data_IF_307886583691
#
_entry.id   IF_307886583691
#
_cell.length_a   1.000
_cell.length_b   1.000
_cell.length_c   1.000
_cell.angle_alpha   90.00
_cell.angle_beta   90.00
_cell.angle_gamma   90.00
#
_symmetry.space_group_name_H-M   'P 1'
#
loop_
_entity.id
_entity.type
_entity.pdbx_description
1 polymer ?
#
# COMPACT_ATOMS: atom_id res chain seq x y z
N UNK A 1 -27.63 -4.86 -1.14
CA UNK A 1 -27.19 -6.35 -1.52
C UNK A 1 -26.16 -7.10 -0.65
N UNK A 2 -26.55 -7.60 0.08
CA UNK A 2 -25.39 -8.62 1.05
C UNK A 2 -24.40 -9.31 -0.33
N UNK A 3 -22.87 -8.83 -0.29
CA UNK A 3 -21.93 -9.17 -0.78
C UNK A 3 -22.02 -10.50 -0.96
N UNK A 4 -22.28 -11.30 -1.85
CA UNK A 4 -22.04 -13.19 -2.09
C UNK A 4 -20.80 -13.77 -0.98
N UNK A 5 -20.51 -14.16 -0.29
CA UNK A 5 -20.05 -14.87 0.10
C UNK A 5 -18.30 -15.44 -0.91
N UNK A 6 -17.24 -14.91 -1.16
CA UNK A 6 -16.22 -15.88 -2.29
C UNK A 6 -15.16 -16.32 -0.97
N UNK A 7 -15.30 -17.76 -2.31
CA UNK A 7 -14.47 -19.01 -1.85
C UNK A 7 -13.07 -19.43 -2.99
N UNK A 8 -12.04 -19.49 -2.03
CA UNK A 8 -11.31 -19.96 -3.08
C UNK A 8 -11.56 -21.36 -2.98
N UNK A 9 -10.65 -21.96 -4.43
CA UNK A 9 -10.12 -22.81 -4.92
C UNK A 9 -9.51 -23.90 -3.71
N UNK A 10 -10.09 -24.95 -2.63
CA UNK A 10 -9.46 -25.85 -1.67
C UNK A 10 -8.07 -26.67 -2.33
N UNK A 11 -8.36 -27.25 -3.38
CA UNK A 11 -7.84 -28.40 -4.45
C UNK A 11 -6.56 -27.58 -4.68
N UNK A 12 -5.40 -27.57 -4.12
CA UNK A 12 -3.86 -27.56 -4.45
C UNK A 12 -3.28 -28.67 -5.20
N UNK A 13 -3.92 -28.81 -6.03
CA UNK A 13 -3.59 -29.95 -6.90
C UNK A 13 -2.13 -30.39 -7.17
N UNK A 14 -1.34 -29.27 -7.26
CA UNK A 14 -0.04 -29.28 -8.02
C UNK A 14 0.97 -29.31 -6.14
N UNK A 15 -0.02 -29.03 -5.29
CA UNK A 15 0.74 -28.66 -3.50
C UNK A 15 1.68 -27.74 -3.60
N UNK A 16 1.72 -26.83 -4.40
CA UNK A 16 2.69 -25.29 -5.21
C UNK A 16 2.58 -25.08 -3.25
N UNK A 17 1.45 -24.47 -2.91
CA UNK A 17 2.00 -23.06 -1.70
C UNK A 17 2.54 -24.02 -0.27
N UNK A 18 2.03 -25.41 -0.29
CA UNK A 18 2.87 -26.51 0.90
C UNK A 18 4.24 -26.78 0.41
N UNK A 19 4.42 -26.86 -0.63
CA UNK A 19 6.11 -26.77 -1.35
C UNK A 19 6.64 -25.33 -0.93
N UNK A 20 6.08 -23.74 -1.69
CA UNK A 20 7.02 -22.93 -1.59
C UNK A 20 6.87 -22.22 0.22
N UNK A 21 5.77 -22.71 1.16
CA UNK A 21 5.96 -22.42 2.46
C UNK A 21 7.07 -23.06 2.61
N UNK A 22 6.94 -24.30 2.70
CA UNK A 22 8.05 -25.67 3.45
C UNK A 22 9.88 -24.89 2.74
N UNK A 23 9.65 -24.51 1.81
CA UNK A 23 11.26 -23.93 1.28
C UNK A 23 11.40 -22.36 2.06
N UNK A 24 10.87 -21.62 2.06
CA UNK A 24 10.92 -20.43 2.88
C UNK A 24 11.11 -21.15 4.64
N UNK A 25 10.31 -21.47 4.86
CA UNK A 25 10.14 -22.27 6.49
C UNK A 25 11.73 -22.96 6.52
N UNK A 26 12.36 -23.35 5.45
CA UNK A 26 13.77 -24.47 5.72
C UNK A 26 14.92 -23.10 5.65
N UNK A 27 14.95 -22.32 4.28
CA UNK A 27 15.42 -20.73 4.61
C UNK A 27 15.87 -20.34 5.89
N UNK A 28 14.70 -20.15 6.41
CA UNK A 28 14.78 -19.20 7.73
C UNK A 28 15.43 -20.22 9.05
N UNK A 29 15.36 -20.91 8.80
CA UNK A 29 15.75 -22.32 10.17
C UNK A 29 17.41 -22.87 9.63
N UNK A 30 17.38 -23.09 8.74
CA UNK A 30 18.66 -23.30 8.18
C UNK A 30 20.05 -22.27 7.88
N UNK A 31 18.98 -20.84 7.93
CA UNK A 31 20.49 -19.81 8.21
C UNK A 31 20.18 -19.76 9.62
N UNK A 32 19.10 -19.73 10.56
CA UNK A 32 19.17 -19.46 11.58
C UNK A 32 18.82 -17.69 12.09
N UNK A 33 18.31 -17.04 11.15
CA UNK A 33 17.30 -15.91 11.39
C UNK A 33 16.06 -16.06 11.40
N UNK A 34 15.64 -14.63 12.03
CA UNK A 34 14.25 -14.34 12.36
C UNK A 34 13.53 -13.87 11.21
N UNK A 35 11.91 -14.16 10.70
CA UNK A 35 11.11 -13.66 9.90
C UNK A 35 10.98 -12.13 10.27
N UNK A 36 10.64 -11.53 11.36
CA UNK A 36 10.43 -10.19 11.65
C UNK A 36 12.01 -9.53 11.39
N UNK A 37 11.82 -8.27 11.10
CA UNK A 37 13.02 -7.00 11.11
C UNK A 37 14.04 -7.61 11.49
N UNK A 38 15.17 -6.59 11.51
CA UNK A 38 16.58 -6.80 11.67
C UNK A 38 17.40 -5.64 12.08
N UNK A 39 18.41 -5.44 12.20
CA UNK A 39 19.30 -3.90 12.30
C UNK A 39 18.94 -3.07 10.78
N UNK A 40 18.58 -3.32 9.50
CA UNK A 40 18.60 -2.93 8.29
C UNK A 40 17.09 -2.45 8.70
N UNK A 41 16.08 -3.21 9.10
CA UNK A 41 14.94 -2.29 9.34
C UNK A 41 15.14 -1.11 10.01
N UNK A 42 15.59 -1.17 11.37
CA UNK A 42 15.71 0.00 12.37
C UNK A 42 16.22 0.88 11.62
N UNK A 43 17.52 0.99 11.21
CA UNK A 43 18.36 2.26 10.05
C UNK A 43 17.71 2.50 9.59
N UNK A 44 16.74 1.73 8.43
CA UNK A 44 15.80 2.43 7.48
C UNK A 44 14.67 3.50 8.19
N UNK A 45 14.53 2.65 8.71
CA UNK A 45 13.08 3.12 10.39
C UNK A 45 13.50 4.95 10.30
N UNK A 46 14.55 4.91 11.08
CA UNK A 46 15.67 6.23 11.24
C UNK A 46 15.84 7.15 10.12
N UNK A 47 16.19 6.35 9.00
CA UNK A 47 15.96 7.49 7.82
C UNK A 47 14.74 8.02 7.20
N UNK A 48 13.95 7.43 7.12
CA UNK A 48 12.53 7.48 7.05
C UNK A 48 11.77 8.51 8.02
N UNK A 49 11.86 8.20 9.19
CA UNK A 49 11.37 9.55 10.63
C UNK A 49 12.42 10.73 10.63
N UNK A 50 13.97 10.66 10.02
CA UNK A 50 14.33 11.59 9.92
C UNK A 50 14.18 12.37 8.85
N UNK A 51 13.90 12.01 7.04
CA UNK A 51 13.37 12.65 6.25
C UNK A 51 11.72 12.95 7.09
N UNK A 52 10.97 12.71 7.68
CA UNK A 52 9.99 13.06 8.14
C UNK A 52 9.98 14.23 8.89
N UNK A 53 10.97 14.07 10.24
CA UNK A 53 10.75 15.10 11.13
C UNK A 53 11.80 16.12 11.16
N UNK A 54 12.87 16.17 10.58
CA UNK A 54 14.17 17.20 10.52
C UNK A 54 13.51 18.22 9.55
N UNK A 55 13.12 17.92 8.08
CA UNK A 55 12.75 19.09 7.91
C UNK A 55 11.66 19.90 8.48
N UNK A 56 10.68 19.14 9.17
CA UNK A 56 9.70 20.13 9.92
C UNK A 56 10.34 21.18 10.82
N UNK A 57 11.37 19.99 12.02
CA UNK A 57 11.85 21.15 13.43
C UNK A 57 12.82 22.23 12.20
N UNK A 58 13.54 22.23 11.64
CA UNK A 58 14.29 23.16 10.65
C UNK A 58 13.39 24.21 10.40
N UNK A 59 12.33 23.27 9.54
CA UNK A 59 11.05 24.84 9.02
C UNK A 59 10.53 26.02 9.86
N UNK A 60 10.23 24.97 11.52
CA UNK A 60 9.63 26.01 12.76
C UNK A 60 10.52 26.31 13.42
N UNK A 61 11.95 26.31 13.57
CA UNK A 61 13.12 27.16 14.26
C UNK A 61 13.56 27.85 13.75
N UNK A 62 13.80 27.94 12.63
CA UNK A 62 14.79 28.54 11.75
C UNK A 62 14.09 29.50 10.66
N UNK A 63 15.12 31.01 10.81
CA UNK A 63 14.12 31.51 9.22
C UNK A 63 14.92 31.13 8.31
N UNK A 64 13.73 30.05 7.29
CA UNK A 64 14.39 29.69 5.84
C UNK A 64 14.06 30.77 4.77
N UNK A 65 14.98 30.74 3.63
CA UNK A 65 14.17 31.06 2.35
C UNK A 65 12.90 29.92 1.90
N UNK A 66 12.01 30.68 1.24
CA UNK A 66 10.45 30.32 0.93
C UNK A 66 11.06 28.74 -0.12
N UNK A 67 11.82 29.07 -1.36
CA UNK A 67 12.39 27.77 -2.20
C UNK A 67 12.94 26.27 -0.98
N UNK A 68 13.43 27.16 0.02
CA UNK A 68 13.86 25.83 0.76
C UNK A 68 13.02 25.09 1.73
N UNK A 69 11.84 26.01 2.22
CA UNK A 69 10.90 25.64 2.90
C UNK A 69 9.89 24.62 1.95
N UNK A 70 9.87 25.21 0.72
CA UNK A 70 8.83 23.92 -0.30
C UNK A 70 10.06 23.00 -0.29
N UNK A 71 11.19 22.84 -0.65
CA UNK A 71 12.29 21.98 -1.15
C UNK A 71 11.95 20.61 0.47
N UNK A 72 12.03 21.29 1.51
CA UNK A 72 11.80 20.48 2.59
C UNK A 72 10.55 20.15 2.92
N UNK A 73 9.50 20.65 2.62
CA UNK A 73 8.04 20.62 2.36
C UNK A 73 7.91 19.39 1.17
N UNK A 74 8.64 19.24 0.00
CA UNK A 74 8.61 17.89 -0.62
C UNK A 74 9.60 16.55 -0.05
N UNK A 75 10.47 17.31 0.69
CA UNK A 75 11.19 16.03 1.76
C UNK A 75 10.65 15.47 2.37
N UNK A 76 9.87 16.22 3.14
CA UNK A 76 8.82 15.68 4.29
C UNK A 76 7.63 14.84 3.72
N UNK A 77 6.90 15.39 2.36
CA UNK A 77 6.43 14.36 1.86
C UNK A 77 7.12 12.75 1.16
N UNK A 78 8.33 12.71 1.37
CA UNK A 78 9.11 11.70 0.75
C UNK A 78 9.25 10.97 2.27
N UNK A 79 9.55 11.45 3.00
CA UNK A 79 9.69 10.57 4.17
C UNK A 79 8.35 10.43 4.77
N UNK A 80 7.45 11.26 4.79
CA UNK A 80 6.15 11.10 5.03
C UNK A 80 5.90 9.40 4.15
N UNK A 81 5.82 9.16 2.94
CA UNK A 81 5.63 8.16 2.22
C UNK A 81 6.46 6.61 2.41
N UNK A 82 8.09 7.55 3.05
CA UNK A 82 8.83 6.18 2.97
C UNK A 82 8.57 5.76 4.60
N UNK A 83 8.28 6.36 6.01
CA UNK A 83 7.45 5.57 6.52
C UNK A 83 6.25 4.88 6.72
N UNK A 84 5.34 5.23 5.79
CA UNK A 84 4.09 4.51 5.05
C UNK A 84 4.43 2.97 4.60
N UNK A 85 6.21 2.95 3.78
CA UNK A 85 6.25 1.30 3.33
C UNK A 85 7.15 0.79 3.94
N UNK A 86 8.27 1.64 4.51
CA UNK A 86 9.14 1.10 6.07
C UNK A 86 8.88 0.68 7.09
N UNK A 87 7.79 1.27 7.65
CA UNK A 87 7.78 1.28 9.23
C UNK A 87 6.21 0.63 9.44
N UNK A 88 5.54 1.68 9.03
CA UNK A 88 3.91 1.12 9.23
C UNK A 88 3.08 0.06 8.62
N UNK A 89 3.86 -0.09 7.48
CA UNK A 89 3.27 -1.40 6.34
C UNK A 89 4.03 -2.11 7.33
N UNK A 90 4.91 -2.90 7.13
CA UNK A 90 5.57 -3.99 8.39
C UNK A 90 4.67 -3.86 9.79
N UNK A 91 5.00 -3.01 10.39
CA UNK A 91 4.62 -3.34 11.88
C UNK A 91 2.92 -3.43 11.84
N UNK A 92 2.05 -2.66 10.89
CA UNK A 92 0.63 -3.45 10.69
C UNK A 92 0.25 -4.40 10.09
N UNK A 93 1.50 -5.17 9.44
CA UNK A 93 1.13 -6.61 9.31
C UNK A 93 1.83 -7.46 10.15
N UNK A 94 2.22 -7.06 11.44
CA UNK A 94 3.17 -7.70 12.56
C UNK A 94 4.72 -8.83 12.32
N UNK A 95 5.21 -8.07 11.00
CA UNK A 95 6.40 -8.35 10.68
C UNK A 95 7.94 -7.69 11.04
N UNK A 96 7.41 -6.24 11.44
CA UNK A 96 8.53 -5.33 11.97
C UNK A 96 9.87 -5.83 13.05
N UNK A 97 8.71 -6.21 13.87
CA UNK A 97 9.46 -6.81 15.28
C UNK A 97 8.80 -8.40 15.91
N UNK A 98 9.23 -9.05 16.41
CA UNK A 98 8.94 -9.53 17.24
C UNK A 98 8.20 -9.55 18.77
N UNK A 99 7.91 -8.55 19.21
CA UNK A 99 7.73 -7.71 20.17
C UNK A 99 5.86 -7.36 19.67
N UNK A 100 5.24 -7.67 20.04
CA UNK A 100 4.00 -7.07 19.82
C UNK A 100 3.58 -5.65 20.55
N UNK A 101 4.61 -5.12 21.11
CA UNK A 101 4.10 -4.24 21.58
C UNK A 101 5.19 -3.02 20.71
N UNK A 102 5.84 -2.86 20.14
CA UNK A 102 7.09 -2.51 18.87
C UNK A 102 6.13 -2.49 17.63
N UNK A 103 5.33 -3.81 17.34
CA UNK A 103 4.65 -3.53 15.73
C UNK A 103 2.93 -2.35 16.33
N UNK A 104 2.88 -2.43 17.42
CA UNK A 104 1.46 -1.47 17.85
C UNK A 104 2.38 0.14 17.83
N UNK A 105 3.33 0.25 18.39
CA UNK A 105 4.14 1.52 18.00
C UNK A 105 3.88 2.37 17.11
N UNK A 106 5.47 1.34 16.36
CA UNK A 106 5.71 1.50 14.86
C UNK A 106 4.46 1.52 13.97
N UNK A 107 2.75 0.70 14.36
CA UNK A 107 2.07 0.71 13.21
C UNK A 107 1.43 1.44 13.59
N UNK A 108 1.46 2.57 15.07
CA UNK A 108 0.45 3.69 15.24
C UNK A 108 0.96 5.19 14.22
N UNK A 109 2.42 4.87 13.80
CA UNK A 109 2.88 5.58 12.74
C UNK A 109 1.83 6.48 11.83
N UNK A 110 1.26 5.40 11.54
CA UNK A 110 0.09 5.79 10.43
C UNK A 110 -0.69 7.04 11.00
N UNK A 111 -0.94 7.16 12.07
CA UNK A 111 -2.01 8.41 12.58
C UNK A 111 -1.09 9.52 12.15
N UNK A 112 0.23 10.06 12.15
CA UNK A 112 1.12 11.43 11.37
C UNK A 112 1.02 10.95 10.39
N UNK A 113 0.37 10.16 9.72
CA UNK A 113 0.43 9.91 7.95
C UNK A 113 -0.87 9.89 7.45
N UNK A 114 -1.61 10.76 8.38
CA UNK A 114 -2.88 11.10 8.37
C UNK A 114 -4.07 9.71 7.99
N UNK A 115 -3.46 8.68 8.30
CA UNK A 115 -4.59 7.56 8.31
C UNK A 115 -5.31 7.14 9.55
N UNK A 116 -6.15 5.74 9.21
CA UNK A 116 -6.36 5.72 10.85
C UNK A 116 -5.88 3.80 10.71
N UNK A 117 -5.45 2.96 11.60
CA UNK A 117 -5.08 1.56 11.70
C UNK A 117 -6.31 0.57 11.77
N UNK A 118 -7.34 0.93 11.85
CA UNK A 118 -7.99 0.33 12.01
C UNK A 118 -9.07 0.27 10.19
N UNK A 119 -8.81 1.26 10.12
CA UNK A 119 -9.57 1.21 8.26
C UNK A 119 -8.31 1.07 7.45
N UNK A 120 -7.24 0.98 7.71
CA UNK A 120 -6.29 0.56 6.82
C UNK A 120 -5.87 -1.02 7.24
N UNK A 121 -5.58 -1.67 8.06
CA UNK A 121 -5.74 -3.14 8.48
C UNK A 121 -7.58 -3.86 8.10
N UNK A 122 -8.30 -2.79 7.88
CA UNK A 122 -9.13 -3.59 7.08
C UNK A 122 -9.31 -3.67 5.39
N UNK A 123 -8.97 -2.85 5.05
CA UNK A 123 -8.93 -2.52 4.00
C UNK A 123 -7.65 -3.18 3.20
N UNK A 124 -7.17 -3.34 3.70
CA UNK A 124 -5.34 -3.60 3.19
C UNK A 124 -5.12 -5.18 3.53
N UNK A 125 -5.18 -5.52 5.10
CA UNK A 125 -4.74 -7.02 5.63
C UNK A 125 -6.21 -7.43 5.40
N UNK A 126 -7.13 -7.39 5.41
CA UNK A 126 -8.54 -8.04 4.98
C UNK A 126 -9.28 -8.14 3.58
N UNK A 127 -9.17 -7.00 3.03
CA UNK A 127 -9.89 -6.81 1.77
C UNK A 127 -9.07 -7.14 0.26
N UNK A 128 -7.76 -6.14 0.52
CA UNK A 128 -6.60 -6.65 -0.46
C UNK A 128 -6.16 -7.67 -0.61
N UNK A 129 -5.13 -8.07 0.85
CA UNK A 129 -4.85 -9.56 0.86
C UNK A 129 -5.24 -10.34 0.51
N UNK A 130 -6.65 -10.25 0.80
CA UNK A 130 -7.58 -11.90 0.25
C UNK A 130 -8.23 -11.60 -0.70
N UNK A 131 -8.32 -10.99 -1.37
CA UNK A 131 -9.33 -10.71 -2.77
C UNK A 131 -8.27 -9.57 -3.34
N UNK A 132 -7.14 -9.90 -3.74
CA UNK A 132 -6.52 -9.24 -4.39
C UNK A 132 -6.88 -8.86 -6.39
N UNK A 133 -7.28 -8.04 -6.45
CA UNK A 133 -7.89 -7.52 -7.83
C UNK A 133 -9.24 -8.24 -8.49
N UNK A 134 -10.29 -8.62 -7.35
CA UNK A 134 -11.23 -8.84 -7.38
C UNK A 134 -12.21 -7.62 -7.23
N UNK A 135 -13.05 -7.48 -8.86
CA UNK A 135 -14.00 -6.13 -8.44
C UNK A 135 -14.66 -6.35 -7.63
N UNK A 136 -15.06 -5.20 -6.52
CA UNK A 136 -16.18 -4.91 -5.73
C UNK A 136 -15.90 -5.22 -4.48
N UNK A 137 -14.47 -6.22 -4.41
CA UNK A 137 -14.38 -6.83 -3.17
C UNK A 137 -12.72 -6.10 -2.54
N UNK A 138 -11.69 -5.80 -3.51
CA UNK A 138 -10.49 -5.27 -3.15
C UNK A 138 -10.91 -3.66 -3.41
N UNK A 139 -10.82 -2.97 -2.04
CA UNK A 139 -10.90 -1.91 -2.22
C UNK A 139 -9.95 -0.69 -2.44
N UNK A 140 -8.15 -1.50 -2.12
CA UNK A 140 -7.64 -0.63 -2.95
C UNK A 140 -6.76 -0.73 -4.02
N UNK A 141 -7.73 -1.34 -4.71
CA UNK A 141 -8.48 -0.75 -6.29
C UNK A 141 -9.08 -0.03 -7.27
N UNK A 142 -9.78 0.03 -6.01
CA UNK A 142 -11.08 0.70 -6.31
C UNK A 142 -11.51 2.48 -6.28
N UNK A 143 -10.78 2.86 -7.72
CA UNK A 143 -11.27 4.43 -7.45
C UNK A 143 -12.16 5.26 -7.52
N UNK A 144 -13.28 4.24 -7.21
CA UNK A 144 -14.39 4.78 -7.87
C UNK A 144 -15.01 5.04 -9.32
N UNK A 145 -15.31 6.31 -9.46
CA UNK A 145 -15.88 5.96 -11.11
C UNK A 145 -14.91 6.71 -12.31
N UNK A 146 -14.19 7.25 -11.19
CA UNK A 146 -12.69 8.72 -11.99
C UNK A 146 -12.02 7.96 -12.43
N UNK A 147 -11.19 7.09 -12.18
CA UNK A 147 -10.42 6.09 -12.73
C UNK A 147 -10.71 4.52 -12.53
N UNK A 148 -10.74 4.08 -14.10
CA UNK A 148 -10.81 2.62 -14.50
C UNK A 148 -9.64 1.92 -14.23
N UNK A 149 -9.68 1.06 -13.14
CA UNK A 149 -8.61 0.21 -12.80
C UNK A 149 -8.67 -1.24 -13.32
N UNK A 150 -9.97 -1.66 -13.59
CA UNK A 150 -10.24 -2.42 -13.82
C UNK A 150 -11.37 -2.89 -15.20
N UNK A 151 -11.19 -3.98 -15.97
CA UNK A 151 -12.08 -4.02 -17.39
C UNK A 151 -13.22 -4.38 -16.71
N UNK A 152 -13.90 -4.53 -16.13
CA UNK A 152 -15.32 -4.84 -15.11
C UNK A 152 -15.97 -3.84 -14.77
N UNK A 153 -15.13 -3.10 -14.23
CA UNK A 153 -15.58 -1.44 -14.01
C UNK A 153 -16.19 -0.72 -15.11
N UNK A 154 -17.40 -0.40 -15.08
CA UNK A 154 -18.42 0.26 -15.98
C UNK A 154 -17.61 1.55 -16.61
N UNK A 155 -17.71 1.45 -18.04
CA UNK A 155 -16.88 2.24 -18.86
C UNK A 155 -17.65 3.79 -19.03
N UNK A 156 -16.82 4.73 -18.57
CA UNK A 156 -16.83 6.43 -18.41
C UNK A 156 -16.01 7.47 -19.36
N UNK A 157 -16.95 8.31 -20.46
CA UNK A 157 -16.53 9.10 -21.40
C UNK A 157 -15.03 9.49 -20.92
N UNK A 158 -15.14 10.15 -19.54
CA UNK A 158 -13.76 10.61 -19.13
C UNK A 158 -12.13 9.91 -19.29
N UNK A 159 -12.88 8.32 -19.18
CA UNK A 159 -12.18 7.44 -18.74
C UNK A 159 -10.78 7.29 -20.40
N UNK A 160 -11.36 7.60 -21.05
CA UNK A 160 -10.25 7.66 -22.52
C UNK A 160 -9.00 8.83 -22.26
N UNK A 161 -9.30 9.59 -21.19
CA UNK A 161 -8.14 9.92 -21.01
C UNK A 161 -7.40 10.40 -19.54
N UNK A 162 -7.81 9.37 -18.99
CA UNK A 162 -7.51 8.54 -17.92
C UNK A 162 -5.99 8.17 -17.84
N UNK A 163 -5.13 8.48 -18.60
CA UNK A 163 -3.44 7.94 -18.71
C UNK A 163 -2.94 9.40 -18.82
N UNK A 164 -3.78 10.72 -18.65
CA UNK A 164 -3.09 12.29 -18.68
C UNK A 164 -3.39 12.49 -17.48
N UNK A 165 -4.59 11.92 -16.39
CA UNK A 165 -4.92 12.91 -15.47
C UNK A 165 -4.62 11.72 -13.83
N UNK A 166 -4.96 10.57 -14.62
CA UNK A 166 -4.50 9.42 -13.39
C UNK A 166 -3.49 9.71 -12.40
N UNK A 167 -2.08 10.15 -12.84
CA UNK A 167 -0.74 10.60 -12.11
C UNK A 167 -1.08 11.94 -11.28
N UNK A 168 -2.18 12.86 -11.82
CA UNK A 168 -2.17 14.12 -11.19
C UNK A 168 -3.70 13.60 -10.29
N UNK A 169 -4.27 12.98 -9.80
CA UNK A 169 -5.02 12.19 -9.12
C UNK A 169 -3.90 11.46 -8.06
N UNK A 170 -3.41 10.85 -8.80
CA UNK A 170 -2.33 10.03 -7.13
C UNK A 170 -1.95 10.87 -6.30
N UNK A 171 -1.36 12.46 -6.33
CA UNK A 171 -1.28 12.81 -5.93
C UNK A 171 -1.77 13.66 -4.27
N UNK A 172 -3.24 13.16 -4.90
CA UNK A 172 -4.41 13.46 -4.00
C UNK A 172 -4.98 12.48 -2.72
N UNK A 173 -4.01 11.05 -2.82
CA UNK A 173 -4.44 10.38 -2.31
C UNK A 173 -4.57 10.72 -0.49
N UNK A 174 -2.96 11.02 -0.03
CA UNK A 174 -3.24 11.24 1.28
C UNK A 174 -3.92 12.48 1.92
N UNK A 175 -3.97 13.33 1.14
CA UNK A 175 -4.74 14.19 1.27
C UNK A 175 -6.36 13.83 1.61
N UNK A 176 -6.88 13.17 0.64
CA UNK A 176 -8.27 12.38 0.80
C UNK A 176 -8.16 11.39 1.78
N UNK A 177 -7.45 10.98 2.46
CA UNK A 177 -7.28 9.94 3.98
C UNK A 177 -7.50 11.37 5.18
N UNK A 178 -7.10 12.35 4.77
CA UNK A 178 -7.06 13.16 5.83
C UNK A 178 -8.14 14.14 5.93
N UNK A 179 -9.11 14.24 5.04
CA UNK A 179 -9.97 14.89 4.90
C UNK A 179 -11.44 14.07 4.94
N UNK A 180 -11.52 12.95 4.23
CA UNK A 180 -12.71 12.41 3.72
C UNK A 180 -12.60 10.76 3.65
N UNK A 181 -11.72 9.82 3.57
CA UNK A 181 -11.89 8.21 3.39
C UNK A 181 -11.84 7.49 4.48
N UNK A 182 -11.21 8.21 5.22
CA UNK A 182 -11.09 7.65 6.73
C UNK A 182 -12.45 7.24 7.62
N UNK A 183 -13.32 8.62 7.29
CA UNK A 183 -14.32 8.88 8.08
C UNK A 183 -15.54 7.53 7.38
N UNK A 184 -15.49 8.07 5.86
CA UNK A 184 -16.06 6.96 5.28
C UNK A 184 -15.92 5.43 5.10
N UNK A 185 -14.76 5.39 5.86
CA UNK A 185 -14.31 3.80 5.58
C UNK A 185 -15.07 3.15 7.23
N UNK A 186 -14.39 4.00 8.00
CA UNK A 186 -15.20 3.69 9.35
C UNK A 186 -16.20 3.53 9.47
N UNK A 187 -17.08 4.21 9.23
CA UNK A 187 -18.88 4.38 9.00
C UNK A 187 -18.44 2.94 8.46
N UNK A 188 -18.24 2.35 7.11
CA UNK A 188 -18.51 1.92 6.24
C UNK A 188 -18.25 0.51 6.90
N UNK A 189 -17.14 0.27 7.37
CA UNK A 189 -16.25 -1.11 7.90
C UNK A 189 -17.20 -1.88 9.00
N UNK A 190 -17.45 -0.60 9.87
CA UNK A 190 -18.37 -0.80 11.37
C UNK A 190 -19.30 -1.43 11.05
N UNK A 191 -20.21 -0.87 9.94
CA UNK A 191 -21.78 -1.37 9.64
C UNK A 191 -21.82 -2.67 9.19
N UNK A 192 -20.49 -2.88 8.19
CA UNK A 192 -20.41 -4.49 7.37
C UNK A 192 -19.67 -5.43 8.55
N UNK A 193 -19.48 -4.78 9.59
CA UNK A 193 -18.76 -5.93 10.86
C UNK A 193 -17.51 -6.38 10.49
N UNK A 194 -16.62 -5.60 9.43
CA UNK A 194 -15.29 -5.71 9.06
C UNK A 194 -14.09 -5.42 10.17
N UNK A 195 -13.72 -6.66 10.46
CA UNK A 195 -12.64 -6.76 11.58
C UNK A 195 -11.09 -7.40 11.05
N UNK A 196 -9.89 -6.78 11.54
CA UNK A 196 -8.75 -7.59 11.65
C UNK A 196 -8.58 -8.43 13.08
N UNK A 197 -9.00 -9.70 13.03
CA UNK A 197 -8.65 -10.27 14.71
C UNK A 197 -10.40 -9.93 14.78
N UNK A 198 -10.41 -9.64 16.29
CA UNK A 198 -11.66 -9.28 17.24
C UNK A 198 -12.20 -8.36 16.81
N UNK A 199 -13.96 -8.28 16.34
CA UNK A 199 -14.93 -7.31 15.96
C UNK A 199 -14.27 -6.12 17.15
N UNK A 200 -13.83 -4.62 17.21
CA UNK A 200 -14.06 -3.79 17.73
C UNK A 200 -14.65 -3.33 17.98
N UNK A 201 -15.44 -2.28 19.38
CA UNK A 201 -16.15 -1.71 19.72
C UNK A 201 -16.47 -0.40 19.08
N UNK A 202 -17.90 0.40 18.51
CA UNK A 202 -17.94 1.00 17.05
C UNK A 202 -17.24 2.29 18.30
N UNK A 203 -17.58 2.70 19.44
CA UNK A 203 -17.40 4.14 20.18
C UNK A 203 -15.72 4.22 19.78
N UNK A 204 -14.98 2.73 20.45
CA UNK A 204 -13.99 2.90 20.18
C UNK A 204 -12.61 3.40 19.12
N UNK A 205 -13.41 2.90 17.57
CA UNK A 205 -12.96 2.96 16.73
C UNK A 205 -12.94 4.86 16.48
N UNK A 206 -14.31 4.96 16.48
CA UNK A 206 -14.83 6.49 15.83
C UNK A 206 -13.87 7.63 17.34
N UNK A 207 -13.48 7.19 18.50
CA UNK A 207 -12.36 8.02 19.33
C UNK A 207 -11.86 7.84 18.67
N UNK A 208 -10.70 6.63 18.58
CA UNK A 208 -9.37 6.78 17.94
C UNK A 208 -9.52 7.37 16.70
N UNK A 209 -10.44 7.31 15.87
CA UNK A 209 -9.90 8.39 14.88
C UNK A 209 -10.29 9.81 14.90
N UNK A 210 -10.99 10.22 16.19
CA UNK A 210 -11.37 11.65 16.49
C UNK A 210 -9.67 11.91 16.67
N UNK A 211 -9.72 11.61 17.71
CA UNK A 211 -8.45 11.69 18.42
C UNK A 211 -7.23 12.06 17.33
N UNK A 212 -6.74 10.97 16.89
CA UNK A 212 -6.07 10.71 16.14
C UNK A 212 -5.79 12.07 14.61
N UNK A 213 -7.13 12.29 14.30
CA UNK A 213 -7.34 13.54 13.69
C UNK A 213 -6.93 14.99 14.42
N UNK A 214 -7.07 14.97 15.37
CA UNK A 214 -7.04 15.94 16.28
C UNK A 214 -5.81 15.97 15.95
N UNK A 215 -5.08 15.17 16.68
CA UNK A 215 -3.40 15.41 17.14
C UNK A 215 -2.72 15.36 15.56
N UNK A 216 -3.49 14.77 14.44
CA UNK A 216 -2.77 15.26 13.00
C UNK A 216 -2.82 16.62 12.78
N UNK A 217 -3.98 17.37 12.76
CA UNK A 217 -4.05 18.47 12.25
C UNK A 217 -3.36 19.51 13.37
N UNK A 218 -3.52 19.19 15.20
CA UNK A 218 -2.60 20.29 16.14
C UNK A 218 -1.17 20.37 15.26
N UNK A 219 -0.60 19.18 14.86
CA UNK A 219 0.84 19.17 14.22
C UNK A 219 0.93 20.23 12.93
N UNK A 220 0.06 19.59 12.00
CA UNK A 220 0.24 19.74 10.44
C UNK A 220 -0.43 21.44 9.75
N UNK A 221 -1.15 21.96 11.08
CA UNK A 221 -2.11 22.92 10.99
C UNK A 221 -1.91 24.14 11.88
N UNK A 222 -2.28 23.63 13.44
CA UNK A 222 -2.57 24.69 14.67
C UNK A 222 -1.26 24.74 14.77
N UNK A 223 -0.36 24.36 14.94
CA UNK A 223 1.43 24.08 15.46
C UNK A 223 1.81 25.37 14.70
N UNK A 224 2.40 25.11 13.12
CA UNK A 224 2.86 26.65 12.36
C UNK A 224 2.15 27.51 12.38
N UNK A 225 0.47 27.99 12.53
CA UNK A 225 -0.21 28.87 12.34
C UNK A 225 0.05 29.62 13.60
N UNK A 226 0.22 29.08 14.80
CA UNK A 226 0.38 29.23 16.73
C UNK A 226 2.26 29.81 16.44
N UNK A 227 2.53 29.40 15.73
CA UNK A 227 4.17 29.68 15.48
C UNK A 227 4.39 30.78 14.41
N UNK A 228 3.01 31.88 13.54
CA UNK A 228 3.23 32.64 12.97
C UNK A 228 3.28 32.55 11.67
N UNK A 229 3.18 31.24 11.17
CA UNK A 229 3.06 31.31 9.61
C UNK A 229 1.54 31.96 9.08
N UNK A 230 2.25 32.24 8.10
CA UNK A 230 0.78 32.73 7.06
C UNK A 230 -0.19 31.22 6.65
N UNK A 231 -1.75 31.52 7.24
CA UNK A 231 -2.23 30.63 6.64
C UNK A 231 -2.22 29.84 5.47
N UNK A 232 -1.61 31.04 4.56
CA UNK A 232 -1.64 30.18 3.14
C UNK A 232 -0.58 29.48 2.55
N UNK A 233 1.05 30.03 3.83
CA UNK A 233 2.02 29.20 3.78
C UNK A 233 1.99 27.83 4.14
N UNK A 234 0.60 27.64 5.61
CA UNK A 234 0.74 26.54 6.43
C UNK A 234 -0.19 25.21 5.28
N UNK A 235 -0.91 26.19 4.02
CA UNK A 235 -1.78 25.15 3.30
C UNK A 235 -1.25 24.99 2.16
N UNK A 236 -0.30 25.62 1.30
CA UNK A 236 1.15 25.59 0.25
C UNK A 236 1.63 24.02 0.61
N UNK A 237 2.33 24.52 2.30
CA UNK A 237 3.13 23.53 2.96
C UNK A 237 2.53 21.97 2.91
N UNK A 238 0.87 22.24 3.40
CA UNK A 238 0.25 21.19 3.54
C UNK A 238 0.10 19.69 2.22
N UNK A 239 0.03 21.12 1.26
CA UNK A 239 -0.70 20.59 -0.35
C UNK A 239 0.54 19.89 -0.61
N UNK A 240 1.69 20.27 -0.63
CA UNK A 240 3.02 19.68 -0.73
C UNK A 240 3.24 18.77 -0.87
N UNK A 241 3.14 18.73 0.77
CA UNK A 241 3.64 17.52 1.39
C UNK A 241 2.73 16.17 1.17
N UNK A 242 1.49 16.58 1.10
CA UNK A 242 -0.01 15.29 0.67
C UNK A 242 0.73 15.03 -0.81
N UNK A 243 0.54 15.92 -1.47
CA UNK A 243 0.80 15.64 -3.18
C UNK A 243 2.32 14.58 -3.51
N UNK A 244 3.26 15.14 -2.59
CA UNK A 244 4.25 14.22 -3.01
C UNK A 244 4.10 13.11 -2.32
N UNK A 245 3.43 12.67 -1.08
CA UNK A 245 3.57 11.53 -0.22
C UNK A 245 2.77 10.74 -1.21
N UNK A 246 1.74 11.24 -1.38
CA UNK A 246 0.21 10.60 -2.47
C UNK A 246 0.42 9.85 -3.77
N UNK A 247 1.29 10.84 -4.31
CA UNK A 247 2.00 10.12 -5.39
C UNK A 247 2.97 8.97 -5.82
N UNK A 248 3.58 8.90 -4.58
CA UNK A 248 4.45 7.87 -4.27
C UNK A 248 3.99 6.75 -3.80
N UNK A 249 3.00 7.18 -2.85
CA UNK A 249 2.22 5.79 -2.32
C UNK A 249 1.68 5.08 -3.66
N UNK A 250 0.43 5.78 -4.45
CA UNK A 250 0.15 5.65 -5.39
C UNK A 250 0.69 4.95 -6.23
N UNK A 251 1.64 5.57 -6.88
CA UNK A 251 2.49 4.71 -8.06
C UNK A 251 3.03 3.34 -7.44
N UNK A 252 3.87 3.48 -7.02
CA UNK A 252 3.99 2.43 -5.53
C UNK A 252 3.07 0.96 -5.78
N UNK A 253 2.17 1.22 -5.22
CA UNK A 253 1.08 0.16 -5.40
C UNK A 253 0.50 0.15 -6.68
N UNK A 254 0.20 1.07 -7.73
CA UNK A 254 -0.45 0.29 -8.93
C UNK A 254 0.71 -0.19 -9.79
N UNK A 255 2.00 -0.34 -9.28
CA UNK A 255 2.45 -0.83 -10.65
C UNK A 255 2.97 -2.31 -10.02
N UNK A 256 2.38 -2.39 -8.74
CA UNK A 256 1.67 -3.83 -8.51
C UNK A 256 0.57 -4.60 -8.95
N UNK A 257 0.09 -3.93 -9.00
CA UNK A 257 -1.50 -4.33 -9.17
C UNK A 257 -2.09 -4.22 -10.59
N UNK A 258 -2.03 -2.78 -11.21
CA UNK A 258 -2.46 -2.50 -12.38
C UNK A 258 -1.82 -2.23 -13.38
N UNK A 259 -1.10 -3.75 -13.90
CA UNK A 259 -0.56 -3.95 -14.72
C UNK A 259 -0.65 -4.74 -16.32
N UNK A 260 0.17 -4.81 -17.43
CA UNK A 260 -0.63 -5.79 -18.14
C UNK A 260 -0.44 -7.06 -18.12
N UNK A 261 0.19 -7.50 -17.14
CA UNK A 261 0.71 -8.60 -17.08
C UNK A 261 -0.14 -9.25 -16.06
N UNK A 262 -0.87 -8.37 -14.98
CA UNK A 262 -2.04 -9.04 -14.06
C UNK A 262 -3.07 -9.49 -14.01
N UNK A 263 -4.11 -10.03 -13.94
CA UNK A 263 -5.19 -10.14 -13.94
C UNK A 263 -6.00 -9.63 -12.79
N UNK A 264 -7.29 -9.51 -13.59
CA UNK A 264 -8.57 -8.97 -12.71
C UNK A 264 -9.25 -10.14 -12.80
N UNK A 265 -9.42 -11.34 -12.07
CA UNK A 265 -9.95 -12.54 -12.03
C UNK A 265 -11.59 -12.34 -11.35
N UNK A 266 -12.38 -12.43 -12.09
CA UNK A 266 -14.29 -12.61 -11.09
C UNK A 266 -14.16 -14.02 -10.69
N UNK A 267 -15.01 -14.25 -9.83
CA UNK A 267 -15.68 -15.26 -9.01
C UNK A 267 -16.66 -15.83 -10.47
N UNK A 268 -17.10 -17.25 -10.38
CA UNK A 268 -18.12 -17.74 -11.22
C UNK A 268 -19.33 -17.64 -10.26
N UNK A 269 -20.42 -18.18 -10.86
CA UNK A 269 -22.19 -17.56 -10.26
C UNK A 269 -22.38 -18.41 -9.06
N UNK A 270 -21.54 -19.30 -8.63
CA UNK A 270 -21.55 -19.74 -6.68
C UNK A 270 -20.50 -18.86 -6.10
N UNK A 271 -19.83 -17.95 -6.21
CA UNK A 271 -18.63 -17.34 -5.81
C UNK A 271 -17.09 -18.10 -6.02
N UNK A 272 -17.38 -18.82 -6.56
CA UNK A 272 -15.95 -19.88 -6.33
C UNK A 272 -14.66 -18.99 -6.77
N UNK A 273 -13.72 -18.60 -6.42
CA UNK A 273 -12.47 -18.59 -7.48
C UNK A 273 -11.81 -19.64 -8.47
N UNK A 274 -11.19 -19.74 -9.70
CA UNK A 274 -10.86 -20.82 -10.16
C UNK A 274 -9.06 -21.12 -9.47
N UNK A 275 -8.73 -20.37 -8.51
CA UNK A 275 -7.55 -20.78 -8.37
C UNK A 275 -7.36 -21.14 -6.53
N UNK A 276 -6.12 -21.73 -6.02
CA UNK A 276 -6.04 -21.42 -4.65
C UNK A 276 -5.86 -20.13 -4.61
N UNK A 277 -5.83 -19.57 -3.44
CA UNK A 277 -5.11 -18.18 -3.10
C UNK A 277 -3.98 -17.56 -3.31
N UNK A 278 -2.98 -18.58 -3.12
CA UNK A 278 -1.73 -18.35 -3.06
C UNK A 278 -1.02 -17.99 -4.89
N UNK A 279 -1.85 -19.22 -5.33
CA UNK A 279 -1.39 -18.86 -7.20
C UNK A 279 -2.70 -17.67 -7.40
N UNK A 280 -3.47 -17.04 -7.14
CA UNK A 280 -4.38 -16.08 -7.33
C UNK A 280 -3.40 -15.08 -6.84
N UNK A 281 -2.46 -14.98 -5.91
CA UNK A 281 -1.71 -13.89 -6.15
C UNK A 281 -0.54 -13.56 -7.05
N UNK A 282 -0.10 -14.95 -7.38
CA UNK A 282 1.08 -14.92 -8.56
C UNK A 282 0.41 -14.23 -9.85
N UNK A 283 -1.22 -14.53 -10.42
CA UNK A 283 -1.62 -13.57 -11.17
C UNK A 283 -2.09 -12.50 -11.19
N UNK A 284 -2.34 -11.54 -10.01
CA UNK A 284 -2.62 -10.81 -9.50
C UNK A 284 -1.87 -9.52 -9.04
N UNK A 285 -0.36 -9.99 -8.96
CA UNK A 285 0.69 -8.97 -8.61
C UNK A 285 1.96 -8.93 -8.76
N UNK A 286 2.30 -7.94 -9.27
CA UNK A 286 3.97 -8.09 -10.19
C UNK A 286 5.06 -7.11 -9.10
N UNK A 287 6.04 -8.11 -9.73
CA UNK A 287 7.42 -7.07 -9.24
C UNK A 287 8.17 -6.27 -10.27
N UNK A 288 8.48 -5.00 -9.60
CA UNK A 288 9.37 -4.38 -10.61
C UNK A 288 10.74 -3.96 -9.68
N UNK A 289 11.42 -3.68 -10.76
CA UNK A 289 13.15 -3.15 -10.24
C UNK A 289 14.06 -3.95 -9.18
N UNK A 290 14.01 -5.45 -9.35
CA UNK A 290 14.10 -6.26 -8.59
C UNK A 290 15.79 -6.32 -8.15
N UNK A 291 16.65 -5.52 -9.21
CA UNK A 291 17.89 -5.44 -9.37
C UNK A 291 18.66 -3.86 -8.74
N UNK A 292 17.48 -3.04 -8.03
CA UNK A 292 17.65 -1.88 -7.91
C UNK A 292 17.43 -1.61 -6.30
N UNK A 293 18.92 -1.61 -5.21
CA UNK A 293 19.09 -1.31 -4.26
C UNK A 293 18.47 -0.11 -3.59
N UNK A 294 18.62 1.15 -3.90
CA UNK A 294 17.48 2.15 -3.63
C UNK A 294 16.14 2.33 -3.56
N UNK A 295 15.87 1.30 -5.09
CA UNK A 295 14.26 1.58 -5.22
C UNK A 295 13.41 0.28 -4.11
N UNK A 296 14.45 -0.74 -3.73
CA UNK A 296 14.38 -1.89 -2.36
C UNK A 296 14.18 -1.04 -0.91
N UNK A 297 15.82 -0.23 -1.06
CA UNK A 297 15.57 0.69 0.27
C UNK A 297 14.55 1.48 0.92
N UNK A 298 14.33 2.17 -0.21
CA UNK A 298 13.68 3.67 -0.25
C UNK A 298 11.96 2.74 -0.05
N UNK A 299 10.92 2.00 -1.13
CA UNK A 299 10.04 1.12 -1.08
C UNK A 299 9.72 0.37 -0.21
N UNK A 300 10.79 0.30 0.63
CA UNK A 300 10.31 -1.00 2.17
C UNK A 300 9.71 -2.22 1.18
N UNK A 301 10.35 -2.57 0.54
CA UNK A 301 10.20 -4.18 -0.37
C UNK A 301 9.12 -3.80 -1.48
N UNK A 302 7.93 -3.04 -1.13
CA UNK A 302 6.96 -3.04 -2.03
C UNK A 302 7.32 -3.14 -3.67
N UNK A 303 8.30 -2.99 -3.78
CA UNK A 303 8.33 -3.94 -5.28
C UNK A 303 8.33 -5.03 -5.23
N UNK A 304 9.20 -5.85 -4.63
CA UNK A 304 8.54 -7.10 -4.30
C UNK A 304 7.26 -7.48 -3.69
N UNK A 305 6.06 -7.19 -4.72
CA UNK A 305 5.03 -7.17 -4.49
C UNK A 305 4.05 -8.94 -4.28
N UNK A 306 4.53 -9.93 -5.02
CA UNK A 306 4.66 -11.20 -5.11
C UNK A 306 4.89 -11.93 -3.79
N UNK A 307 6.05 -11.10 -3.46
CA UNK A 307 6.64 -11.82 -2.29
C UNK A 307 5.79 -11.48 -0.76
N UNK A 308 5.69 -10.01 -1.24
CA UNK A 308 4.67 -9.36 -0.35
C UNK A 308 3.16 -9.65 0.08
N UNK A 309 2.44 -10.57 -1.11
CA UNK A 309 1.49 -10.65 -0.58
C UNK A 309 1.55 -12.54 -0.05
N UNK A 310 2.64 -13.08 -0.71
CA UNK A 310 2.44 -14.72 -0.25
C UNK A 310 3.06 -14.85 1.12
N UNK A 311 3.88 -13.96 1.61
CA UNK A 311 4.41 -13.80 2.70
C UNK A 311 4.25 -12.45 3.43
N UNK A 312 3.01 -11.47 3.65
CA UNK A 312 2.81 -10.40 4.54
C UNK A 312 3.52 -10.50 5.93
N UNK A 313 3.20 -11.54 6.74
CA UNK A 313 3.56 -11.93 8.19
C UNK A 313 5.56 -11.92 7.93
N UNK A 314 6.42 -12.14 6.84
CA UNK A 314 7.73 -12.05 6.87
C UNK A 314 8.54 -10.49 6.41
N UNK A 315 9.06 -9.89 7.35
CA UNK A 315 9.68 -8.65 7.21
C UNK A 315 10.23 -8.07 5.89
N UNK A 316 9.94 -6.88 5.32
CA UNK A 316 10.21 -6.86 3.75
C UNK A 316 11.65 -6.86 3.31
N UNK A 317 12.81 -7.23 4.70
CA UNK A 317 14.05 -6.74 5.07
C UNK A 317 14.78 -8.47 4.42
N UNK A 318 13.55 -8.93 4.42
CA UNK A 318 14.09 -10.82 3.69
C UNK A 318 13.51 -10.87 2.55
N UNK A 319 12.76 -9.96 1.67
CA UNK A 319 12.16 -10.63 0.14
C UNK A 319 12.98 -10.76 -1.13
N UNK A 320 13.61 -9.94 -0.76
CA UNK A 320 15.10 -10.06 -1.93
C UNK A 320 15.97 -11.55 -1.84
N UNK A 321 15.84 -11.64 -0.56
CA UNK A 321 16.42 -13.47 -0.34
C UNK A 321 15.13 -14.43 -0.99
N UNK A 322 14.05 -14.13 -0.05
CA UNK A 322 12.90 -15.57 -0.85
C UNK A 322 12.59 -15.38 -1.89
N UNK A 323 12.38 -13.74 -2.85
CA UNK A 323 12.10 -14.02 -3.89
C UNK A 323 13.04 -15.41 -5.05
N UNK A 324 14.06 -14.90 -5.20
CA UNK A 324 14.92 -16.65 -5.50
C UNK A 324 13.89 -18.03 -5.20
N UNK A 325 13.62 -17.97 -3.86
CA UNK A 325 12.72 -19.40 -3.56
C UNK A 325 11.36 -19.42 -4.37
N UNK A 326 11.03 -17.78 -4.14
CA UNK A 326 9.38 -17.79 -5.20
C UNK A 326 9.20 -18.39 -6.37
N UNK A 327 9.99 -17.59 -6.79
CA UNK A 327 10.54 -17.59 -8.22
C UNK A 327 10.64 -18.93 -9.14
N UNK A 328 11.36 -19.63 -8.39
CA UNK A 328 12.30 -20.66 -8.63
C UNK A 328 10.94 -21.69 -8.54
N UNK A 329 10.07 -21.51 -7.13
CA UNK A 329 9.14 -22.41 -7.11
C UNK A 329 8.03 -22.66 -8.07
N UNK A 330 7.87 -21.23 -8.35
CA UNK A 330 6.71 -20.46 -9.50
C UNK A 330 6.96 -21.09 -10.98
N UNK A 331 8.85 -21.26 -11.38
CA UNK A 331 8.46 -21.75 -12.73
C UNK A 331 8.38 -23.65 -12.89
N UNK A 332 8.76 -23.94 -11.71
CA UNK A 332 8.66 -25.49 -11.55
C UNK A 332 7.15 -26.43 -11.52
N UNK A 333 6.56 -25.34 -11.63
CA UNK A 333 4.75 -25.53 -11.32
C UNK A 333 3.96 -24.74 -12.31
N UNK A 334 4.80 -24.07 -13.53
CA UNK A 334 4.98 -23.75 -14.93
C UNK A 334 3.66 -22.14 -14.34
N UNK A 335 4.15 -21.62 -13.36
CA UNK A 335 3.02 -20.64 -12.56
C UNK A 335 3.81 -19.08 -12.99
N UNK A 336 2.88 -18.26 -13.27
CA UNK A 336 3.33 -17.27 -13.49
C UNK A 336 4.34 -16.46 -12.37
N UNK A 337 5.30 -15.18 -12.75
CA UNK A 337 5.88 -14.62 -11.86
C UNK A 337 6.51 -13.51 -12.50
N UNK A 338 5.20 -12.64 -12.38
CA UNK A 338 5.26 -11.37 -13.33
C UNK A 338 6.63 -10.20 -12.91
N UNK A 339 7.72 -9.57 -13.75
CA UNK A 339 8.39 -8.87 -13.50
C UNK A 339 8.60 -8.09 -14.05
N UNK A 340 8.88 -6.90 -13.87
CA UNK A 340 9.46 -5.43 -14.44
C UNK A 340 11.06 -5.61 -14.43
N UNK A 341 11.66 -5.33 -14.94
CA UNK A 341 13.29 -5.20 -14.80
C UNK A 341 14.12 -3.65 -14.19
N UNK A 342 12.71 -2.48 -14.75
CA UNK A 342 13.44 -1.05 -14.21
C UNK A 342 11.69 -0.83 -13.52
N UNK A 343 12.24 -0.05 -12.94
CA UNK A 343 11.23 1.01 -12.44
C UNK A 343 10.09 1.80 -13.21
N UNK A 344 11.06 2.64 -14.19
CA UNK A 344 10.49 3.75 -15.49
C UNK A 344 10.19 2.55 -16.42
N UNK A 345 10.56 1.48 -16.72
CA UNK A 345 9.78 -0.12 -17.15
C UNK A 345 8.32 0.18 -16.72
N UNK A 346 8.22 -0.35 -15.61
CA UNK A 346 6.95 -0.42 -14.98
C UNK A 346 5.89 0.88 -15.00
N UNK A 347 6.05 1.94 -14.64
CA UNK A 347 5.86 3.08 -15.28
C UNK A 347 5.31 3.12 -16.39
N UNK A 348 5.96 2.81 -17.79
CA UNK A 348 5.66 2.98 -18.80
C UNK A 348 4.36 1.95 -18.89
N UNK A 349 4.60 0.79 -18.88
CA UNK A 349 3.79 -0.19 -18.96
C UNK A 349 2.35 -0.01 -18.12
N UNK A 350 2.57 0.61 -16.67
CA UNK A 350 1.35 1.16 -16.10
C UNK A 350 0.40 2.40 -17.09
N UNK A 351 0.93 3.38 -17.66
CA UNK A 351 0.69 4.39 -18.28
C UNK A 351 -0.05 3.72 -19.65
N UNK A 352 0.60 2.57 -20.46
CA UNK A 352 -0.36 1.94 -21.36
C UNK A 352 -1.20 1.46 -21.05
N UNK A 353 -0.90 0.40 -19.90
CA UNK A 353 -2.18 -0.46 -19.05
C UNK A 353 -3.46 0.69 -19.13
N UNK A 354 -3.23 1.89 -18.32
CA UNK A 354 -4.28 2.86 -18.37
C UNK A 354 -4.88 3.34 -19.01
N UNK A 355 -4.03 3.40 -20.74
CA UNK A 355 -4.14 3.60 -21.95
C UNK A 355 -5.62 2.63 -22.45
N UNK A 356 -5.28 1.31 -22.16
CA UNK A 356 -6.24 0.34 -22.63
C UNK A 356 -7.19 0.40 -22.08
N UNK A 357 -7.61 0.39 -20.50
CA UNK A 357 -8.33 0.37 -19.88
C UNK A 357 -9.63 1.57 -19.98
N UNK A 358 -8.87 2.78 -20.87
CA UNK A 358 -9.37 4.10 -20.65
C UNK A 358 -10.28 3.53 -22.48
N UNK A 359 -10.00 2.74 -23.22
CA UNK A 359 -11.00 2.33 -24.52
C UNK A 359 -12.05 2.03 -24.09
N UNK A 360 -12.64 2.42 -25.40
CA UNK A 360 -14.75 1.90 -24.60
C UNK A 360 -14.63 0.72 -25.19
N UNK A 361 -14.88 -0.37 -24.16
CA UNK A 361 -15.05 -1.80 -24.84
C UNK A 361 -15.91 -1.66 -26.33
N UNK A 362 -15.05 -3.02 -27.45
CA UNK A 362 -15.96 -3.20 -28.35
C UNK A 362 -17.26 -3.80 -27.71
N UNK A 363 -18.34 -3.23 -27.98
CA UNK A 363 -19.59 -4.31 -28.22
C UNK A 363 -19.53 -5.34 -28.63
N UNK A 364 -19.24 -6.50 -27.77
CA UNK A 364 -18.81 -8.09 -28.26
C UNK A 364 -20.45 -8.72 -28.86
#
# INVERSE_FOLDING_TARGET
MTKQALSFSRTDSAKFFKTLNKRVNDYFKDNNIKRTGNWKLYTKAIVMFSLLIVPVVLILTITLPVWTQILFMVIVGIGMAGVGMNVMHDANHGSFSSKKWVNKLMGSSIYILAGNDYNWKVQHNVLHHTYTNIQGHDEDIDAGRIIRFSKHTKWLKIHQYQKYYAFFLYGLLTANWAITTDFVQTYKYLKRKLAYGKLPHPATQWTKLIIGKIIYYSIWVVLPLSLGFAWWEVLLGFLIMHYTAGIILSVIFQLAHVMPNTEMPTPDENGNMKNTWAIHQLFTTSNFSPKSWIVEFYTGGLNRQVEHHLFANISHVHYSNIAKIVKQTAQEFSLPYNEYNTFWKAVSEHYNQLKVLGKKPSIA
#
